data_IF_514258854238
#
_entry.id   IF_514258854238
#
_cell.length_a   1.000
_cell.length_b   1.000
_cell.length_c   1.000
_cell.angle_alpha   90.00
_cell.angle_beta   90.00
_cell.angle_gamma   90.00
#
_symmetry.space_group_name_H-M   'P 1'
#
loop_
_entity.id
_entity.type
_entity.pdbx_description
1 polymer ?
#
# COMPACT_ATOMS: atom_id res chain seq x y z
N UNK A 1 -10.14 6.84 -34.08
CA UNK A 1 -9.36 7.68 -32.98
C UNK A 1 -8.66 6.94 -32.19
N UNK A 2 -7.30 7.00 -32.17
CA UNK A 2 -6.58 6.50 -30.87
C UNK A 2 -6.67 7.15 -30.08
N UNK A 3 -6.80 5.74 -29.35
CA UNK A 3 -6.94 5.76 -27.45
C UNK A 3 -5.65 6.88 -27.07
N UNK A 4 -6.37 7.59 -25.98
CA UNK A 4 -4.99 8.24 -25.60
C UNK A 4 -4.14 7.44 -25.12
N UNK A 5 -3.13 7.97 -25.39
CA UNK A 5 -1.54 7.26 -24.72
C UNK A 5 -1.80 6.80 -22.89
N UNK A 6 -1.44 6.21 -22.24
CA UNK A 6 -1.54 6.22 -20.80
C UNK A 6 0.38 7.29 -20.53
N UNK A 7 -0.29 7.95 -19.82
CA UNK A 7 0.03 9.49 -19.55
C UNK A 7 1.11 9.63 -17.88
N UNK A 8 -0.11 9.06 -17.09
CA UNK A 8 -0.05 9.26 -15.55
C UNK A 8 -0.07 7.65 -14.59
N UNK A 9 0.98 7.75 -14.10
CA UNK A 9 1.21 5.87 -13.28
C UNK A 9 0.68 6.56 -11.94
N UNK A 10 0.49 5.18 -11.35
CA UNK A 10 -0.52 5.79 -9.78
C UNK A 10 -0.07 4.62 -8.81
N UNK A 11 0.81 4.36 -8.20
CA UNK A 11 1.45 3.16 -7.10
C UNK A 11 0.76 2.96 -5.85
N UNK A 12 0.60 1.77 -5.19
CA UNK A 12 0.34 1.42 -4.06
C UNK A 12 1.96 1.43 -3.55
N UNK A 13 1.64 1.26 -2.34
CA UNK A 13 3.11 0.87 -1.45
C UNK A 13 3.71 -0.51 -0.67
N UNK A 14 2.91 -0.15 0.28
CA UNK A 14 3.60 -2.07 0.60
C UNK A 14 2.74 -3.19 -0.62
N UNK A 15 4.27 -4.01 -0.70
CA UNK A 15 4.43 -4.58 -1.40
C UNK A 15 4.55 -4.20 -2.93
N UNK A 16 4.88 -3.26 -3.39
CA UNK A 16 4.95 -2.59 -4.37
C UNK A 16 6.32 -1.83 -4.30
N UNK A 17 5.94 -0.86 -3.58
CA UNK A 17 7.53 0.31 -3.47
C UNK A 17 8.23 -0.03 -1.75
N UNK A 18 7.51 -0.80 -0.95
CA UNK A 18 8.11 -1.13 0.28
C UNK A 18 7.98 -2.17 0.86
N UNK A 19 8.63 -3.34 1.42
CA UNK A 19 8.69 -4.36 1.48
C UNK A 19 7.74 -4.59 2.91
N UNK A 20 6.46 -4.75 3.24
CA UNK A 20 5.62 -4.38 4.51
C UNK A 20 5.39 -5.96 4.09
N UNK A 21 5.47 -6.57 5.64
CA UNK A 21 4.67 -7.89 6.26
C UNK A 21 5.09 -7.87 7.53
N UNK A 22 4.15 -7.74 8.76
CA UNK A 22 3.69 -7.81 9.93
C UNK A 22 4.89 -8.85 10.52
N UNK A 23 5.13 -9.75 9.78
CA UNK A 23 6.26 -11.54 9.81
C UNK A 23 7.80 -10.63 10.44
N UNK A 24 8.03 -9.67 9.69
CA UNK A 24 9.47 -8.61 9.88
C UNK A 24 9.34 -8.61 11.38
N UNK A 25 8.40 -8.13 12.16
CA UNK A 25 8.39 -8.01 13.75
C UNK A 25 8.33 -8.79 14.43
N UNK A 26 7.36 -9.59 13.77
CA UNK A 26 7.03 -10.79 14.59
C UNK A 26 7.81 -11.93 14.83
N UNK A 27 8.21 -12.51 14.13
CA UNK A 27 9.64 -13.14 14.05
C UNK A 27 10.40 -12.74 15.15
N UNK A 28 10.90 -11.68 15.61
CA UNK A 28 11.86 -11.52 16.40
C UNK A 28 10.84 -11.77 17.76
N UNK A 29 9.15 -10.85 18.01
CA UNK A 29 8.73 -11.19 19.14
C UNK A 29 8.65 -12.72 19.61
N UNK A 30 8.77 -13.94 18.71
CA UNK A 30 8.51 -14.75 18.74
C UNK A 30 10.08 -15.85 18.99
N UNK A 31 10.69 -15.09 18.80
CA UNK A 31 12.36 -15.85 18.73
C UNK A 31 12.57 -16.37 17.82
N UNK A 32 11.71 -16.71 16.88
CA UNK A 32 11.76 -17.59 15.60
C UNK A 32 10.93 -19.12 15.21
N UNK A 33 9.82 -18.70 16.54
CA UNK A 33 8.70 -19.84 16.50
C UNK A 33 7.97 -19.80 15.75
N UNK A 34 7.99 -19.93 14.51
CA UNK A 34 7.58 -19.42 12.99
C UNK A 34 5.92 -20.20 13.41
N UNK A 35 5.74 -21.30 13.93
CA UNK A 35 3.81 -21.54 13.78
C UNK A 35 3.69 -21.21 14.76
N UNK A 36 3.88 -20.36 16.14
CA UNK A 36 3.53 -19.56 16.95
C UNK A 36 2.71 -18.06 16.22
N UNK A 37 3.88 -17.52 15.92
CA UNK A 37 3.98 -16.06 14.68
C UNK A 37 2.28 -16.29 14.30
N UNK A 38 2.48 -17.45 13.00
CA UNK A 38 1.52 -17.52 12.05
C UNK A 38 0.24 -17.80 12.66
N UNK A 39 -0.12 -18.44 14.19
CA UNK A 39 -0.98 -18.55 14.32
C UNK A 39 -1.72 -17.58 15.51
N UNK A 40 -0.95 -16.38 15.29
CA UNK A 40 -1.10 -14.95 16.26
C UNK A 40 -1.46 -14.24 15.04
N UNK A 41 -0.91 -14.18 14.07
CA UNK A 41 -1.05 -13.29 12.66
C UNK A 41 -2.60 -13.79 12.26
N UNK A 42 -2.71 -14.87 12.15
CA UNK A 42 -4.03 -15.98 11.36
C UNK A 42 -5.27 -15.68 12.44
N UNK A 43 -4.93 -15.32 13.86
CA UNK A 43 -6.23 -15.51 14.87
C UNK A 43 -6.23 -14.38 15.87
N UNK A 44 -5.05 -13.49 15.58
CA UNK A 44 -5.24 -12.47 16.71
C UNK A 44 -4.90 -10.82 15.59
N UNK A 45 -3.85 -10.88 15.36
CA UNK A 45 -3.23 -9.54 14.35
C UNK A 45 -3.49 -9.97 13.48
N UNK A 46 -5.18 -9.90 12.94
CA UNK A 46 -4.90 -10.62 11.11
C UNK A 46 -4.93 -9.35 10.54
N UNK A 47 -5.41 -9.91 9.30
CA UNK A 47 -4.91 -8.84 8.22
C UNK A 47 -6.14 -8.20 8.06
N UNK A 48 -7.37 -8.83 8.21
CA UNK A 48 -8.65 -7.55 8.69
C UNK A 48 -8.74 -6.93 9.86
N UNK A 49 -7.84 -7.35 10.60
CA UNK A 49 -8.24 -6.74 12.25
C UNK A 49 -7.00 -5.17 11.50
N UNK A 50 -5.98 -5.36 10.94
CA UNK A 50 -5.36 -4.51 10.16
C UNK A 50 -5.98 -3.56 9.71
N UNK A 51 -6.92 -3.99 8.00
CA UNK A 51 -7.85 -3.60 7.22
C UNK A 51 -8.28 -2.27 8.34
N UNK A 52 -8.81 -2.36 9.61
CA UNK A 52 -10.02 -1.52 10.10
C UNK A 52 -9.05 -0.34 10.44
N UNK A 53 -7.84 -0.38 10.59
CA UNK A 53 -6.38 1.09 11.06
C UNK A 53 -6.58 1.77 9.67
N UNK A 54 -6.15 1.04 8.70
CA UNK A 54 -6.08 1.31 6.98
C UNK A 54 -7.22 1.87 6.71
N UNK A 55 -8.41 1.31 7.54
CA UNK A 55 -9.71 2.43 7.05
C UNK A 55 -10.38 3.44 8.22
N UNK A 56 -9.27 4.23 9.07
CA UNK A 56 -9.17 5.05 9.70
C UNK A 56 -9.16 4.41 11.44
N UNK A 57 -9.40 3.62 11.38
CA UNK A 57 -9.67 3.85 13.36
C UNK A 57 -7.98 3.46 13.86
N UNK A 58 -7.92 4.13 15.11
CA UNK A 58 -7.11 4.04 15.59
C UNK A 58 -6.20 2.94 16.15
N UNK A 59 -5.13 2.85 15.78
CA UNK A 59 -4.20 1.82 16.61
C UNK A 59 -4.57 1.50 17.97
N UNK A 60 -4.69 2.49 18.92
CA UNK A 60 -4.92 2.74 20.09
C UNK A 60 -6.43 2.05 20.70
N UNK A 61 -7.67 2.05 19.76
CA UNK A 61 -8.79 1.85 19.68
C UNK A 61 -8.51 0.07 19.71
N UNK A 62 -8.42 -0.40 18.16
CA UNK A 62 -7.99 -1.63 17.70
C UNK A 62 -7.56 -2.41 19.24
N UNK A 63 -5.87 -1.58 19.26
CA UNK A 63 -5.52 -2.80 20.46
C UNK A 63 -6.25 -2.91 21.79
N UNK A 64 -7.15 -1.86 22.04
CA UNK A 64 -7.76 -2.08 22.87
C UNK A 64 -8.98 -2.99 23.45
N UNK A 65 -9.84 -2.88 21.79
CA UNK A 65 -10.76 -3.95 21.79
C UNK A 65 -10.52 -5.36 21.58
N UNK A 66 -9.43 -5.59 20.88
CA UNK A 66 -8.66 -6.93 20.58
C UNK A 66 -8.11 -7.19 21.99
N UNK A 67 -7.74 -6.78 22.75
CA UNK A 67 -7.17 -7.18 23.86
C UNK A 67 -8.04 -7.80 24.90
N UNK A 68 -9.59 -7.09 24.61
CA UNK A 68 -10.28 -7.91 26.09
C UNK A 68 -10.61 -9.02 24.82
N UNK A 69 -10.57 -9.44 23.62
CA UNK A 69 -10.53 -10.91 23.31
C UNK A 69 -9.63 -11.85 23.48
N UNK A 70 -8.42 -11.49 23.96
CA UNK A 70 -6.93 -11.90 23.83
C UNK A 70 -6.18 -11.25 25.08
N UNK A 71 -6.68 -11.12 26.36
CA UNK A 71 -5.76 -10.28 27.48
C UNK A 71 -4.55 -11.52 27.64
N UNK A 72 -4.35 -12.38 27.27
CA UNK A 72 -3.24 -12.99 27.39
C UNK A 72 -1.63 -12.79 26.20
N UNK A 73 -2.39 -12.02 25.34
CA UNK A 73 -1.39 -11.00 23.95
C UNK A 73 -1.28 -10.06 23.98
N UNK A 74 -1.51 -9.35 25.00
CA UNK A 74 -2.42 -7.91 25.29
C UNK A 74 -0.32 -7.44 24.84
N UNK A 75 0.62 -7.45 25.02
CA UNK A 75 2.04 -6.99 24.41
C UNK A 75 2.25 -7.25 23.26
N UNK A 76 1.95 -8.30 22.41
CA UNK A 76 1.88 -8.45 21.30
C UNK A 76 1.13 -7.78 20.55
N UNK A 77 -0.13 -7.62 20.81
CA UNK A 77 -1.41 -6.80 20.46
C UNK A 77 -0.99 -5.37 20.05
N UNK A 78 -0.25 -4.13 21.28
CA UNK A 78 0.37 -3.24 21.41
C UNK A 78 1.62 -2.99 20.64
N UNK A 79 2.50 -4.27 20.15
CA UNK A 79 3.60 -3.73 19.76
C UNK A 79 3.23 -3.86 17.98
N UNK A 80 2.39 -4.00 17.66
CA UNK A 80 1.51 -3.72 15.96
C UNK A 80 1.73 -2.29 16.11
N UNK A 81 1.01 -1.60 16.57
CA UNK A 81 0.83 -0.21 16.80
C UNK A 81 2.29 0.44 16.95
N UNK A 82 3.13 0.14 18.02
CA UNK A 82 3.95 1.31 18.40
C UNK A 82 5.81 1.05 17.71
N UNK A 83 5.25 -0.25 17.00
CA UNK A 83 6.46 -1.02 16.31
C UNK A 83 6.19 -1.38 15.18
N UNK A 84 5.00 -0.27 14.60
CA UNK A 84 4.74 -0.59 12.96
C UNK A 84 5.92 -0.39 11.84
N UNK A 85 6.77 0.26 12.16
CA UNK A 85 8.35 1.03 11.13
C UNK A 85 9.27 -0.42 10.94
N UNK A 86 9.16 -1.19 12.21
CA UNK A 86 9.86 -2.67 11.71
C UNK A 86 9.56 -3.78 11.12
N UNK A 87 8.16 -3.40 10.91
CA UNK A 87 7.25 -4.47 9.49
C UNK A 87 7.50 -3.90 8.32
N UNK A 88 8.36 -3.05 8.25
CA UNK A 88 8.82 -2.00 6.99
C UNK A 88 10.17 -2.66 6.00
N UNK A 89 10.84 -3.74 5.87
CA UNK A 89 11.81 -4.10 5.84
C UNK A 89 12.71 -3.72 4.90
N UNK A 90 12.25 -2.22 3.79
CA UNK A 90 13.25 -1.63 3.36
C UNK A 90 12.66 -1.32 2.06
N UNK A 91 12.79 -0.48 1.19
CA UNK A 91 12.31 -0.62 -0.54
C UNK A 91 12.61 -1.82 -1.25
N UNK A 92 11.57 -2.31 -2.11
CA UNK A 92 11.65 -2.76 -3.28
C UNK A 92 12.34 -2.63 -4.19
N UNK A 93 13.52 -2.05 -4.02
CA UNK A 93 14.65 -1.37 -5.22
C UNK A 93 14.42 -1.33 -6.47
N UNK A 94 14.34 -2.86 -7.05
CA UNK A 94 13.41 -2.37 -8.62
C UNK A 94 12.16 -1.95 -8.61
N UNK A 95 11.25 -1.68 -7.88
CA UNK A 95 9.94 -1.22 -8.02
C UNK A 95 10.44 0.31 -8.06
N UNK A 96 11.50 0.96 -7.03
CA UNK A 96 11.95 2.31 -7.02
C UNK A 96 12.96 2.67 -7.55
N UNK A 97 13.76 1.42 -8.63
CA UNK A 97 14.37 2.38 -9.39
C UNK A 97 13.15 2.88 -10.71
N UNK A 98 12.37 1.58 -10.89
CA UNK A 98 11.34 1.80 -12.27
C UNK A 98 10.57 3.40 -11.74
N UNK A 99 10.10 3.71 -10.71
CA UNK A 99 9.75 4.96 -9.77
C UNK A 99 10.65 5.87 -10.54
N UNK A 100 12.32 5.98 -10.52
CA UNK A 100 13.01 6.85 -10.35
C UNK A 100 12.70 7.30 -12.17
N UNK A 101 12.93 5.91 -12.50
CA UNK A 101 13.00 6.62 -14.03
C UNK A 101 11.52 7.02 -14.90
N UNK A 102 10.67 6.90 -14.43
CA UNK A 102 9.45 7.41 -14.76
C UNK A 102 9.54 9.46 -14.12
N UNK A 103 9.45 9.27 -13.35
CA UNK A 103 10.00 10.34 -12.52
C UNK A 103 11.45 11.20 -13.34
N UNK A 104 11.75 10.64 -13.86
CA UNK A 104 12.87 11.47 -14.69
C UNK A 104 12.41 11.48 -16.00
N UNK A 105 11.58 10.97 -16.48
CA UNK A 105 11.18 11.25 -18.11
C UNK A 105 10.05 12.54 -17.45
N UNK A 106 9.74 12.68 -15.82
CA UNK A 106 8.26 13.86 -16.11
C UNK A 106 6.98 13.12 -16.09
N UNK A 107 6.90 11.89 -15.91
CA UNK A 107 5.86 11.09 -15.90
C UNK A 107 4.90 11.89 -14.27
N UNK A 108 3.82 12.29 -14.79
CA UNK A 108 3.23 12.56 -13.50
C UNK A 108 2.51 11.27 -12.43
N UNK A 109 3.70 11.27 -11.65
CA UNK A 109 3.17 10.67 -10.34
C UNK A 109 2.40 10.30 -9.01
N UNK A 110 1.52 9.77 -9.00
CA UNK A 110 0.41 9.46 -7.55
C UNK A 110 0.74 8.16 -6.64
N UNK A 111 0.11 8.71 -5.74
CA UNK A 111 0.30 7.44 -5.01
C UNK A 111 -1.43 7.06 -4.61
N UNK A 112 -2.24 5.49 -4.18
CA UNK A 112 -3.31 5.52 -3.70
C UNK A 112 -2.99 3.86 -2.68
N UNK A 113 -2.79 4.19 -1.56
CA UNK A 113 -2.68 3.19 -0.86
C UNK A 113 -3.55 2.56 0.60
N UNK A 114 -3.61 1.02 0.94
CA UNK A 114 -4.23 1.18 2.07
C UNK A 114 -3.11 1.33 3.34
N UNK A 115 -3.58 1.99 3.80
CA UNK A 115 -2.64 2.74 4.63
C UNK A 115 -3.03 3.36 6.30
N UNK A 116 -2.41 3.29 6.92
CA UNK A 116 -3.04 4.04 8.59
C UNK A 116 -2.66 5.67 8.40
N UNK A 117 -3.29 6.31 8.52
CA UNK A 117 -3.08 7.88 8.79
C UNK A 117 -1.70 7.92 9.80
N UNK A 118 -2.06 7.30 10.97
CA UNK A 118 -1.12 6.86 12.34
C UNK A 118 0.50 6.69 11.87
N UNK A 119 0.20 5.96 10.80
CA UNK A 119 1.74 5.33 10.53
C UNK A 119 2.34 5.56 9.61
N UNK A 120 1.95 6.30 8.74
CA UNK A 120 2.41 6.99 6.77
C UNK A 120 3.13 8.05 7.27
N UNK A 121 2.78 9.04 8.07
CA UNK A 121 3.97 10.06 8.33
C UNK A 121 5.14 9.65 8.84
N UNK A 122 5.57 8.55 9.52
CA UNK A 122 6.84 7.51 10.01
C UNK A 122 7.37 7.59 8.57
N UNK A 123 6.40 6.56 7.64
CA UNK A 123 6.72 6.02 6.53
C UNK A 123 7.45 7.17 5.39
N UNK A 124 6.77 7.71 5.41
CA UNK A 124 7.24 9.19 4.56
C UNK A 124 8.62 10.10 4.67
N UNK A 125 8.56 10.00 6.26
CA UNK A 125 10.55 10.59 7.12
C UNK A 125 11.16 9.19 6.59
N UNK A 126 10.95 8.22 6.71
CA UNK A 126 12.04 7.06 6.44
C UNK A 126 12.23 6.70 4.80
N UNK A 127 11.28 6.86 4.02
CA UNK A 127 11.53 6.93 2.82
C UNK A 127 11.20 7.80 1.61
N UNK A 128 12.79 8.74 1.01
CA UNK A 128 12.39 9.71 0.55
C UNK A 128 12.07 10.04 -0.78
N UNK A 129 11.78 8.71 -1.50
CA UNK A 129 11.10 8.65 -2.57
C UNK A 129 9.70 8.72 -2.50
N UNK A 130 9.18 8.19 -1.60
CA UNK A 130 7.76 8.83 -1.12
C UNK A 130 6.98 9.95 -1.58
N UNK A 131 8.19 11.43 -1.02
CA UNK A 131 8.66 12.85 -1.64
C UNK A 131 7.79 12.44 -3.49
N UNK A 132 8.40 11.52 -4.06
CA UNK A 132 8.26 12.33 -5.45
C UNK A 132 7.09 12.31 -6.05
N UNK A 133 6.09 11.91 -5.29
CA UNK A 133 4.62 11.79 -5.97
C UNK A 133 3.96 13.25 -5.65
N UNK A 134 3.35 13.81 -6.79
CA UNK A 134 3.03 14.99 -6.95
C UNK A 134 1.48 15.17 -5.98
N UNK A 135 0.68 14.04 -5.88
CA UNK A 135 -0.39 13.89 -5.18
C UNK A 135 -0.58 12.51 -4.36
N UNK A 136 -0.97 12.20 -3.12
CA UNK A 136 -1.52 11.12 -2.65
C UNK A 136 -2.97 10.94 -1.65
N UNK A 137 -2.88 9.47 -2.04
CA UNK A 137 -4.80 8.93 -1.06
C UNK A 137 -4.38 7.74 -0.41
N UNK A 138 -4.52 8.14 0.90
CA UNK A 138 -3.90 7.18 1.97
C UNK A 138 -5.33 6.96 2.83
N UNK A 139 -5.89 5.80 2.91
CA UNK A 139 -7.02 5.20 3.12
C UNK A 139 -7.25 5.64 4.01
N UNK A 140 -6.55 5.99 5.00
CA UNK A 140 -6.68 5.99 6.53
C UNK A 140 -7.17 7.58 6.87
N UNK A 141 -6.83 8.38 5.70
CA UNK A 141 -7.04 9.63 6.21
C UNK A 141 -8.34 10.25 5.22
N UNK A 142 -8.70 9.29 4.62
CA UNK A 142 -10.39 9.21 4.05
C UNK A 142 -11.16 8.27 4.55
N UNK A 143 -11.21 7.86 4.74
CA UNK A 143 -11.67 6.54 6.13
C UNK A 143 -12.30 5.42 4.65
N UNK A 144 -11.67 5.33 3.84
CA UNK A 144 -12.06 4.19 2.84
C UNK A 144 -10.74 3.65 1.90
N UNK A 145 -10.92 2.46 1.88
CA UNK A 145 -9.95 1.28 1.61
C UNK A 145 -10.62 0.70 0.13
N UNK A 146 -9.37 0.48 -0.68
CA UNK A 146 -9.08 -0.31 -1.35
C UNK A 146 -9.70 -2.11 -1.43
N UNK A 147 -10.50 -2.43 -2.53
CA UNK A 147 -11.00 -1.93 -3.60
C UNK A 147 -12.25 -1.27 -3.42
N UNK A 148 -12.54 -0.60 -2.44
CA UNK A 148 -14.16 0.00 -2.34
C UNK A 148 -13.74 1.42 -3.69
N UNK A 149 -15.37 1.19 -4.47
CA UNK A 149 -14.58 1.80 -6.10
C UNK A 149 -14.66 3.33 -5.54
N UNK A 150 -15.25 4.00 -4.63
CA UNK A 150 -15.30 5.64 -4.08
C UNK A 150 -13.39 6.01 -3.44
N UNK A 151 -12.43 4.86 -3.47
CA UNK A 151 -11.18 5.74 -2.84
C UNK A 151 -10.96 5.78 -4.59
N UNK A 152 -10.73 5.49 -5.70
CA UNK A 152 -10.58 5.18 -7.16
C UNK A 152 -11.23 6.53 -7.82
N UNK A 153 -12.42 7.41 -7.14
CA UNK A 153 -13.18 8.41 -7.13
C UNK A 153 -12.45 9.36 -6.71
N UNK A 154 -12.17 9.56 -5.15
CA UNK A 154 -11.63 10.60 -4.83
C UNK A 154 -10.21 10.51 -5.13
N UNK A 155 -9.43 9.93 -5.70
CA UNK A 155 -8.09 10.04 -6.27
C UNK A 155 -8.17 10.22 -7.46
N UNK A 156 -9.12 10.45 -8.47
CA UNK A 156 -9.50 11.01 -9.94
C UNK A 156 -10.29 12.28 -9.69
N UNK A 157 -10.75 12.42 -8.75
CA UNK A 157 -11.29 14.21 -8.57
C UNK A 157 -10.47 14.72 -7.49
N UNK A 158 -9.69 14.31 -7.10
CA UNK A 158 -8.62 15.05 -5.97
C UNK A 158 -7.73 15.90 -6.70
N UNK A 159 -7.18 15.35 -8.09
CA UNK A 159 -5.80 15.06 -8.60
C UNK A 159 -6.70 15.54 -10.49
N UNK A 160 -7.71 15.51 -10.48
CA UNK A 160 -8.48 15.96 -11.72
C UNK A 160 -7.73 14.86 -13.01
N UNK A 161 -7.50 13.57 -12.42
CA UNK A 161 -6.89 12.37 -13.63
C UNK A 161 -7.85 12.23 -14.52
N UNK A 162 -7.74 12.07 -15.82
CA UNK A 162 -8.35 11.20 -16.41
C UNK A 162 -7.92 9.80 -16.64
N UNK A 163 -9.07 9.21 -16.22
CA UNK A 163 -8.84 8.16 -16.00
C UNK A 163 -8.44 6.99 -16.89
N UNK A 164 -8.65 7.19 -18.22
CA UNK A 164 -7.96 6.82 -19.67
C UNK A 164 -6.73 6.79 -19.70
N UNK A 165 -5.95 8.10 -19.17
CA UNK A 165 -4.97 8.45 -19.14
C UNK A 165 -3.84 7.60 -17.90
N UNK A 166 -4.42 6.95 -16.89
CA UNK A 166 -3.80 6.47 -16.19
C UNK A 166 -3.47 4.87 -15.85
N UNK A 167 -2.18 4.66 -16.01
CA UNK A 167 -2.08 3.58 -15.12
C UNK A 167 -2.29 3.00 -13.53
N UNK A 168 -2.57 2.10 -13.11
CA UNK A 168 -2.39 1.77 -11.47
C UNK A 168 -1.86 0.29 -11.24
N UNK A 169 -1.12 0.39 -10.30
CA UNK A 169 -0.46 -0.51 -9.78
C UNK A 169 -0.54 -1.15 -8.76
N UNK A 170 -0.58 -2.30 -8.24
CA UNK A 170 -0.88 -3.12 -6.90
C UNK A 170 -0.46 -4.25 -6.75
N UNK A 171 -0.16 -4.74 -5.50
CA UNK A 171 0.33 -6.14 -5.64
C UNK A 171 -0.97 -6.91 -4.99
N UNK A 172 -2.43 -6.52 -5.17
CA UNK A 172 -3.79 -6.97 -4.55
C UNK A 172 -4.37 -7.02 -5.80
N UNK A 173 -4.24 -7.98 -6.51
CA UNK A 173 -5.18 -8.48 -7.95
C UNK A 173 -6.41 -7.80 -7.84
N UNK A 174 -7.32 -8.08 -6.69
CA UNK A 174 -8.43 -7.32 -6.87
C UNK A 174 -8.69 -5.47 -6.67
N UNK A 175 -7.21 -4.85 -6.37
CA UNK A 175 -7.55 -3.59 -6.32
C UNK A 175 -7.26 -3.14 -7.72
N UNK A 176 -6.27 -3.51 -8.31
CA UNK A 176 -5.90 -3.21 -9.85
C UNK A 176 -7.19 -3.86 -10.44
N UNK A 177 -7.71 -4.70 -10.16
CA UNK A 177 -9.19 -5.11 -11.34
C UNK A 177 -10.22 -3.98 -10.71
N UNK A 178 -10.15 -3.44 -9.58
CA UNK A 178 -11.65 -2.84 -9.26
C UNK A 178 -11.16 -0.86 -10.08
N UNK A 179 -10.13 -0.79 -10.16
CA UNK A 179 -9.77 0.66 -11.10
C UNK A 179 -10.29 0.36 -12.45
N UNK A 180 -10.45 -1.14 -12.97
CA UNK A 180 -10.40 -1.01 -14.32
C UNK A 180 -11.93 -0.18 -14.98
N UNK A 181 -13.20 -0.59 -14.30
CA UNK A 181 -14.62 -0.13 -14.42
C UNK A 181 -14.77 1.86 -14.85
N UNK A 182 -13.25 2.21 -14.06
CA UNK A 182 -13.22 3.75 -14.24
C UNK A 182 -12.65 3.78 -15.88
N UNK A 183 -12.06 2.94 -16.42
CA UNK A 183 -11.11 3.26 -17.34
C UNK A 183 -9.33 3.50 -17.13
N UNK A 184 -9.45 3.18 -15.76
CA UNK A 184 -7.86 2.91 -15.27
C UNK A 184 -7.19 1.66 -15.81
N UNK A 185 -6.04 1.55 -16.61
CA UNK A 185 -4.98 0.52 -16.58
C UNK A 185 -4.94 0.13 -15.50
N UNK A 186 -5.45 -0.92 -14.72
CA UNK A 186 -4.93 -1.69 -13.66
C UNK A 186 -3.74 -2.99 -14.18
N UNK A 187 -2.99 -2.85 -13.21
CA UNK A 187 -1.32 -3.81 -13.45
C UNK A 187 -1.20 -4.49 -12.28
N UNK A 188 -1.49 -5.53 -12.01
CA UNK A 188 -1.58 -6.53 -11.09
C UNK A 188 0.09 -6.76 -10.91
N UNK A 189 0.95 -5.72 -10.34
CA UNK A 189 2.47 -6.62 -9.40
C UNK A 189 2.47 -7.43 -8.82
N UNK A 190 3.76 -8.20 -9.30
CA UNK A 190 4.53 -9.31 -9.26
C UNK A 190 5.73 -9.39 -8.84
N UNK A 191 6.69 -8.59 -9.90
CA UNK A 191 7.58 -8.17 -10.00
C UNK A 191 8.20 -7.07 -10.79
N UNK A 192 9.38 -6.33 -10.19
CA UNK A 192 9.90 -5.15 -10.89
C UNK A 192 9.78 -5.43 -12.32
N UNK A 193 10.48 -6.95 -12.40
CA UNK A 193 10.49 -7.35 -14.17
C UNK A 193 9.35 -7.33 -14.97
N UNK A 194 8.67 -8.10 -14.54
CA UNK A 194 7.15 -7.97 -15.49
C UNK A 194 6.42 -6.04 -14.87
N UNK A 195 6.45 -5.48 -14.12
CA UNK A 195 6.03 -4.27 -14.05
C UNK A 195 7.16 -3.50 -15.18
N UNK A 196 8.15 -3.97 -15.33
CA UNK A 196 8.84 -2.93 -16.33
C UNK A 196 8.60 -3.56 -17.83
N UNK A 197 8.17 -4.93 -18.01
CA UNK A 197 8.50 -5.26 -19.19
C UNK A 197 6.92 -4.31 -19.63
N UNK A 198 5.88 -4.65 -18.85
CA UNK A 198 4.18 -4.00 -18.91
C UNK A 198 4.43 -2.51 -18.62
N UNK A 199 5.15 -1.16 -18.64
CA UNK A 199 5.21 -0.21 -18.57
C UNK A 199 6.10 0.16 -20.24
N UNK A 200 7.30 -0.66 -20.55
CA UNK A 200 7.36 -0.52 -22.06
C UNK A 200 6.66 -0.82 -23.02
N UNK A 201 5.55 -1.63 -22.57
CA UNK A 201 4.55 -2.15 -23.66
C UNK A 201 3.47 -0.91 -23.48
N UNK A 202 3.00 -0.32 -22.19
CA UNK A 202 2.68 0.74 -22.45
C UNK A 202 3.20 2.52 -23.04
N UNK A 203 4.55 2.12 -23.80
CA UNK A 203 5.49 3.48 -23.93
C UNK A 203 5.30 4.47 -22.67
N UNK A 204 5.23 3.74 -21.89
CA UNK A 204 5.78 4.74 -20.28
C UNK A 204 7.26 4.52 -20.17
N UNK A 205 7.57 3.75 -20.24
CA UNK A 205 9.39 3.14 -19.92
C UNK A 205 10.36 3.18 -21.40
#
# INVERSE_FOLDING_TARGET
MTEPGRSVVVFDVGGVLIDWDPRHLYRKLFSGDEPAMEHFLASVCTHEWNRCQDAGRSFAEGARLLKLQHPDQAELIDAYGARFDEMMAGPIAGAVEILAELRERGTPLYLLSNFSAETFPPALERFDFLRWFRGMVISGEVGVIKPDPRIYEIMLARFAIDPHSAVYIDDVAANAEAARPFGIHGIHFTTPGALRAELVRLALL
#
